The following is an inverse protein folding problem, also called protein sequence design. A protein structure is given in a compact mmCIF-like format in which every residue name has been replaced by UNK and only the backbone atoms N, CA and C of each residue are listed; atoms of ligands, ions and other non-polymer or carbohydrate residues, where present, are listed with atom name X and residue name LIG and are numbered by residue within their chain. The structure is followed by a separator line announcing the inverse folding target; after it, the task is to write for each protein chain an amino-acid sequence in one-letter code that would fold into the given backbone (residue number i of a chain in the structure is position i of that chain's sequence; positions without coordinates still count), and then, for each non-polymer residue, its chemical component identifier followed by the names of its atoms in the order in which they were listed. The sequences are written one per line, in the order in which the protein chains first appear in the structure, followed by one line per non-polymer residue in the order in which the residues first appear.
data_IF_232455906501
#
_entry.id   IF_232455906501
#
_cell.length_a   1.000
_cell.length_b   1.000
_cell.length_c   1.000
_cell.angle_alpha   90.00
_cell.angle_beta   90.00
_cell.angle_gamma   90.00
#
_symmetry.space_group_name_H-M   'P 1'
#
loop_
_entity.id
_entity.type
_entity.pdbx_description
1 polymer ?
#
# COMPACT_ATOMS: atom_id res chain seq x y z
N UNK A 1 51.41 -73.23 47.12
CA UNK A 1 51.35 -72.74 45.70
C UNK A 1 50.68 -71.79 46.01
N UNK A 2 50.70 -70.47 45.41
CA UNK A 2 51.51 -69.86 44.79
C UNK A 2 51.46 -68.34 43.98
N UNK A 3 51.82 -67.20 44.54
CA UNK A 3 51.56 -65.93 44.40
C UNK A 3 50.36 -64.98 43.89
N UNK A 4 50.29 -64.03 44.19
CA UNK A 4 50.71 -62.61 44.28
C UNK A 4 51.25 -61.59 43.62
N UNK A 5 50.44 -61.14 42.89
CA UNK A 5 50.43 -59.46 42.14
C UNK A 5 50.45 -58.53 42.67
N UNK A 6 51.42 -57.85 43.19
CA UNK A 6 51.36 -56.69 43.61
C UNK A 6 51.44 -55.96 42.16
N UNK A 7 50.77 -54.17 42.15
CA UNK A 7 51.33 -53.11 41.48
C UNK A 7 50.99 -51.97 42.10
N UNK A 8 51.85 -50.83 42.79
CA UNK A 8 51.33 -49.74 43.45
C UNK A 8 52.02 -49.00 42.54
N UNK A 9 51.33 -47.93 42.03
CA UNK A 9 52.23 -46.38 41.42
C UNK A 9 51.25 -45.38 42.28
N UNK A 10 51.49 -44.38 42.91
CA UNK A 10 51.36 -42.99 43.21
C UNK A 10 51.86 -41.89 42.06
N UNK A 11 51.01 -40.87 42.06
CA UNK A 11 51.32 -39.39 41.12
C UNK A 11 50.57 -38.62 41.61
N UNK A 12 51.39 -37.91 42.27
CA UNK A 12 50.88 -36.75 42.36
C UNK A 12 51.56 -35.46 41.96
N UNK A 13 50.91 -34.80 41.69
CA UNK A 13 51.45 -33.07 41.05
C UNK A 13 50.56 -31.88 40.94
N UNK A 14 51.07 -30.71 41.25
CA UNK A 14 50.11 -29.49 41.43
C UNK A 14 49.80 -28.83 40.73
N UNK A 15 48.84 -27.92 41.03
CA UNK A 15 48.34 -26.30 40.17
C UNK A 15 49.63 -25.38 40.26
N UNK A 16 49.23 -24.81 38.54
CA UNK A 16 49.48 -23.51 38.82
C UNK A 16 49.09 -23.07 37.64
N UNK A 17 48.72 -22.00 37.36
CA UNK A 17 47.95 -21.23 36.19
C UNK A 17 48.90 -20.38 35.10
N UNK A 18 49.06 -20.36 33.85
CA UNK A 18 49.77 -19.83 32.78
C UNK A 18 48.72 -18.74 32.04
N UNK A 19 49.21 -17.44 32.16
CA UNK A 19 47.77 -16.95 30.87
C UNK A 19 49.10 -16.67 30.39
N UNK A 20 48.50 -16.94 28.48
CA UNK A 20 49.77 -16.81 27.78
C UNK A 20 48.78 -15.38 26.98
N UNK A 21 49.29 -14.20 27.27
CA UNK A 21 49.28 -13.01 26.46
C UNK A 21 50.23 -12.86 25.19
N UNK A 22 49.70 -12.81 24.11
CA UNK A 22 50.27 -12.15 23.04
C UNK A 22 51.24 -13.00 22.32
N UNK A 23 50.68 -13.19 20.81
CA UNK A 23 51.37 -13.45 19.55
C UNK A 23 50.65 -11.82 18.90
N UNK A 24 51.55 -10.55 18.76
CA UNK A 24 51.31 -9.77 17.40
C UNK A 24 51.96 -10.30 16.26
N UNK A 25 50.49 -10.22 15.40
CA UNK A 25 50.84 -10.13 14.41
C UNK A 25 50.79 -8.73 13.78
N UNK A 26 52.25 -8.44 13.30
CA UNK A 26 52.40 -6.87 12.99
C UNK A 26 52.37 -6.61 11.14
N UNK A 27 51.25 -6.38 10.59
CA UNK A 27 50.85 -6.13 9.31
C UNK A 27 50.80 -6.51 8.11
N UNK A 28 49.38 -6.71 7.87
CA UNK A 28 49.34 -6.25 6.56
C UNK A 28 48.02 -4.63 6.79
N UNK A 29 48.07 -3.10 6.62
CA UNK A 29 47.09 -2.32 6.51
C UNK A 29 46.77 -2.39 5.00
N UNK A 30 45.34 -3.37 4.77
CA UNK A 30 45.17 -3.27 3.43
C UNK A 30 44.12 -1.88 3.58
N UNK A 31 44.87 -0.86 2.93
CA UNK A 31 44.44 0.38 2.72
C UNK A 31 43.00 0.04 1.47
N UNK A 32 41.56 -0.41 2.36
CA UNK A 32 40.58 -0.08 1.63
C UNK A 32 39.87 1.28 1.94
N UNK A 33 40.69 2.03 1.42
CA UNK A 33 40.32 3.45 1.05
C UNK A 33 38.76 3.30 1.21
N UNK A 34 38.32 4.54 1.52
CA UNK A 34 36.94 4.58 0.97
C UNK A 34 36.92 4.74 -0.69
N UNK A 35 36.79 3.80 -1.14
CA UNK A 35 35.99 4.06 -2.48
C UNK A 35 34.25 3.59 -1.42
N UNK A 36 34.01 4.91 -1.21
CA UNK A 36 32.49 5.31 -1.09
C UNK A 36 32.18 5.30 -2.92
N UNK A 37 32.33 4.09 -3.56
CA UNK A 37 31.43 4.27 -4.44
C UNK A 37 30.15 4.93 -4.18
N UNK A 38 29.79 6.20 -4.70
CA UNK A 38 28.23 6.30 -4.50
C UNK A 38 27.08 5.22 -4.98
N UNK A 39 27.42 3.82 -3.88
CA UNK A 39 26.24 3.27 -4.04
C UNK A 39 24.89 4.80 -3.81
N UNK A 40 24.81 4.81 -4.86
CA UNK A 40 23.22 5.63 -4.87
C UNK A 40 22.37 3.90 -3.92
N UNK A 41 22.16 3.92 -2.66
CA UNK A 41 21.49 3.32 -2.29
C UNK A 41 20.15 3.56 -3.04
N UNK A 42 19.75 2.51 -3.74
CA UNK A 42 18.62 2.64 -5.15
C UNK A 42 17.36 2.54 -3.77
N UNK A 43 16.68 3.46 -3.39
CA UNK A 43 15.53 3.23 -2.58
C UNK A 43 15.01 1.85 -3.52
N UNK A 44 14.92 0.57 -2.05
CA UNK A 44 14.10 -0.17 -2.45
C UNK A 44 12.73 0.24 -2.58
N UNK A 45 12.03 1.31 -2.53
CA UNK A 45 10.76 1.56 -2.54
C UNK A 45 10.51 2.21 -3.76
N UNK A 46 11.44 2.43 -5.16
CA UNK A 46 11.06 2.54 -6.10
C UNK A 46 11.31 1.34 -6.98
N UNK A 47 10.51 0.41 -6.51
CA UNK A 47 10.39 -1.08 -7.47
C UNK A 47 9.06 -1.13 -7.44
N UNK A 48 8.98 -1.41 -8.99
CA UNK A 48 7.28 -1.53 -9.33
C UNK A 48 6.73 -2.52 -8.68
N UNK A 49 5.49 -2.80 -8.31
CA UNK A 49 4.59 -3.89 -7.90
C UNK A 49 4.81 -5.29 -8.76
N UNK A 50 5.27 -4.79 -9.98
CA UNK A 50 5.10 -6.23 -10.91
C UNK A 50 7.23 -6.52 -10.99
N UNK A 51 7.62 -6.08 -10.12
CA UNK A 51 9.31 -6.87 -10.05
C UNK A 51 9.14 -7.71 -9.09
N UNK A 52 8.59 -8.98 -9.62
CA UNK A 52 8.52 -9.95 -8.53
C UNK A 52 10.13 -10.77 -8.49
N UNK A 53 10.48 -10.41 -6.83
CA UNK A 53 11.45 -11.25 -6.25
C UNK A 53 10.96 -12.59 -5.76
N UNK A 54 10.76 -13.82 -6.04
CA UNK A 54 10.80 -14.84 -5.21
C UNK A 54 10.69 -14.79 -4.02
N UNK A 55 9.68 -14.97 -3.35
CA UNK A 55 10.00 -14.51 -1.94
C UNK A 55 9.99 -16.05 -1.27
N UNK A 56 10.89 -16.18 -0.39
CA UNK A 56 11.36 -17.19 0.76
C UNK A 56 10.57 -16.42 1.67
N UNK A 57 9.40 -16.97 2.82
CA UNK A 57 8.65 -16.88 3.40
C UNK A 57 9.72 -16.76 4.34
N UNK A 58 9.57 -15.29 4.96
CA UNK A 58 10.26 -14.97 6.72
C UNK A 58 9.02 -14.14 6.77
N UNK A 59 8.22 -13.55 7.93
CA UNK A 59 7.70 -12.60 8.41
C UNK A 59 8.76 -11.27 8.08
N UNK A 60 7.96 -10.74 7.38
CA UNK A 60 8.25 -9.47 7.26
C UNK A 60 6.90 -8.32 8.11
N UNK A 61 7.44 -7.58 8.91
CA UNK A 61 6.53 -6.61 9.57
C UNK A 61 5.97 -6.34 7.93
N UNK A 62 4.51 -6.03 7.93
CA UNK A 62 3.76 -5.17 6.57
C UNK A 62 4.90 -3.86 6.29
N UNK A 63 5.12 -3.73 5.05
CA UNK A 63 6.42 -2.68 5.11
C UNK A 63 5.46 -1.67 4.17
N UNK A 64 5.91 -0.64 4.28
CA UNK A 64 5.64 0.51 3.43
C UNK A 64 5.60 0.50 1.69
N UNK A 65 4.62 0.08 1.19
CA UNK A 65 3.74 -0.28 0.13
C UNK A 65 3.24 -1.58 -0.58
N UNK A 66 3.25 -2.61 0.36
CA UNK A 66 2.14 -3.48 0.46
C UNK A 66 1.28 -3.64 -0.07
N UNK A 67 0.46 -4.45 -0.36
CA UNK A 67 -0.92 -4.68 -0.66
C UNK A 67 -1.87 -4.74 0.74
N UNK A 68 -2.48 -3.77 1.55
CA UNK A 68 -2.87 -4.26 2.61
C UNK A 68 -3.92 -4.97 2.14
N UNK A 69 -5.22 -4.76 1.20
CA UNK A 69 -6.29 -5.15 1.03
C UNK A 69 -6.99 -5.48 -0.62
N UNK A 70 -7.39 -5.88 -1.09
CA UNK A 70 -7.73 -5.83 -2.75
C UNK A 70 -9.17 -6.86 -2.97
N UNK A 71 -10.37 -6.65 -3.07
CA UNK A 71 -11.16 -7.28 -3.98
C UNK A 71 -11.58 -7.01 -5.20
N UNK A 72 -12.35 -8.19 -5.72
CA UNK A 72 -12.96 -8.10 -7.34
C UNK A 72 -14.11 -7.45 -7.07
N UNK A 73 -13.19 -6.35 -8.40
CA UNK A 73 -15.21 -5.50 -8.78
C UNK A 73 -15.93 -6.86 -9.67
N UNK A 74 -17.32 -6.28 -9.32
CA UNK A 74 -18.23 -6.97 -9.61
C UNK A 74 -18.36 -7.55 -11.72
N UNK A 75 -18.07 -5.92 -12.01
CA UNK A 75 -17.68 -6.17 -13.36
C UNK A 75 -16.58 -5.21 -14.08
N UNK A 76 -16.39 -5.73 -14.82
CA UNK A 76 -15.47 -4.70 -15.70
C UNK A 76 -15.79 -3.45 -16.03
N UNK A 77 -14.48 -2.79 -16.39
CA UNK A 77 -14.79 -1.12 -16.50
C UNK A 77 -15.98 0.04 -14.88
N UNK A 78 -15.15 -0.69 -14.18
CA UNK A 78 -15.62 0.05 -12.89
C UNK A 78 -14.33 1.29 -12.82
N UNK A 79 -14.52 2.54 -13.18
CA UNK A 79 -13.35 3.36 -13.57
C UNK A 79 -13.29 4.58 -12.29
N UNK A 80 -14.55 4.67 -11.72
CA UNK A 80 -14.03 5.81 -10.56
C UNK A 80 -14.48 5.02 -9.53
N UNK A 81 -13.89 5.37 -8.31
CA UNK A 81 -13.82 4.70 -6.87
C UNK A 81 -14.20 5.72 -5.82
N UNK A 82 -15.00 5.46 -5.06
CA UNK A 82 -15.19 6.26 -3.31
C UNK A 82 -15.90 5.65 -2.33
N UNK A 83 -15.62 6.19 -1.17
CA UNK A 83 -16.49 5.80 -0.19
C UNK A 83 -16.74 6.92 0.72
N UNK A 84 -17.83 6.82 1.01
CA UNK A 84 -18.91 7.36 2.47
C UNK A 84 -18.12 6.95 3.82
N UNK A 85 -17.35 5.96 4.00
CA UNK A 85 -16.31 5.47 5.14
C UNK A 85 -17.41 4.52 5.64
N UNK A 86 -18.72 3.57 5.29
CA UNK A 86 -19.31 2.91 5.37
C UNK A 86 -19.41 1.97 4.13
N UNK A 87 -19.31 2.48 2.74
CA UNK A 87 -19.55 1.37 1.82
C UNK A 87 -18.32 2.48 0.48
N UNK A 88 -17.99 1.14 -0.56
CA UNK A 88 -17.02 1.53 -1.30
C UNK A 88 -17.99 1.65 -2.45
N UNK A 89 -18.59 2.55 -3.07
CA UNK A 89 -19.34 2.99 -4.50
C UNK A 89 -18.14 3.38 -5.69
N UNK A 90 -18.49 1.99 -6.73
CA UNK A 90 -18.01 2.79 -8.16
C UNK A 90 -19.12 2.84 -9.65
N UNK A 91 -18.56 3.25 -10.40
CA UNK A 91 -19.51 3.43 -11.65
C UNK A 91 -18.65 2.52 -12.95
N UNK A 92 -19.46 2.43 -14.05
CA UNK A 92 -18.78 1.51 -15.35
C UNK A 92 -18.51 2.48 -15.89
N UNK A 93 -17.19 2.50 -17.09
CA UNK A 93 -16.98 3.35 -17.99
C UNK A 93 -18.06 3.67 -19.68
N UNK A 94 -18.61 4.27 -19.35
CA UNK A 94 -19.59 4.56 -20.46
C UNK A 94 -20.70 4.25 -20.20
N UNK A 95 -21.74 3.67 -19.15
CA UNK A 95 -22.49 3.53 -19.20
C UNK A 95 -23.70 4.11 -18.65
N UNK A 96 -24.81 3.87 -18.38
CA UNK A 96 -25.95 4.51 -18.09
C UNK A 96 -25.99 5.45 -16.58
N UNK A 97 -24.67 5.59 -15.78
CA UNK A 97 -25.10 5.89 -14.77
C UNK A 97 -25.08 4.77 -13.66
N UNK A 98 -24.86 3.48 -14.01
CA UNK A 98 -25.06 2.49 -12.64
C UNK A 98 -23.61 2.54 -12.53
N UNK A 99 -23.66 2.84 -10.43
CA UNK A 99 -23.25 2.73 -10.10
C UNK A 99 -23.68 1.02 -8.96
N UNK A 100 -22.15 0.61 -8.52
CA UNK A 100 -22.15 -0.36 -7.87
C UNK A 100 -21.77 -0.59 -6.39
N UNK A 101 -22.38 -0.64 -5.40
CA UNK A 101 -22.01 -0.68 -4.09
C UNK A 101 -21.26 -1.82 -3.51
N UNK A 102 -20.25 -1.72 -2.45
CA UNK A 102 -19.89 -2.62 -1.78
C UNK A 102 -20.11 -2.64 -0.46
N UNK A 103 -19.72 -3.55 0.66
CA UNK A 103 -19.08 -2.86 1.92
C UNK A 103 -17.63 -2.95 2.04
N UNK A 104 -17.37 -2.82 2.73
CA UNK A 104 -15.80 -2.26 3.47
C UNK A 104 -15.24 -3.25 2.92
N UNK A 105 -15.71 -4.37 2.98
CA UNK A 105 -14.53 -6.15 3.15
C UNK A 105 -14.88 -6.44 1.46
N UNK A 106 -15.18 -5.45 0.49
CA UNK A 106 -15.09 -5.38 -1.00
C UNK A 106 -16.41 -6.64 -1.25
N UNK A 107 -17.37 -6.94 -0.55
CA UNK A 107 -18.52 -7.94 -1.00
C UNK A 107 -19.95 -6.71 -1.41
N UNK A 108 -20.05 -7.23 -2.68
CA UNK A 108 -21.11 -6.62 -3.43
C UNK A 108 -22.42 -6.40 -2.56
N UNK A 109 -23.29 -5.08 -2.73
CA UNK A 109 -24.45 -5.75 -1.70
C UNK A 109 -25.54 -5.17 -3.08
N UNK A 110 -25.47 -3.83 -3.79
CA UNK A 110 -26.39 -3.81 -4.56
C UNK A 110 -25.71 -2.82 -6.18
N UNK A 111 -26.44 -2.43 -6.72
CA UNK A 111 -26.59 -1.78 -7.94
C UNK A 111 -27.76 -1.16 -7.72
N UNK A 112 -27.49 0.28 -8.17
CA UNK A 112 -28.55 1.63 -8.31
C UNK A 112 -27.98 2.78 -9.68
N UNK A 113 -29.31 3.46 -10.15
CA UNK A 113 -28.91 4.32 -10.74
C UNK A 113 -29.34 5.68 -10.44
N UNK A 114 -29.23 6.92 -10.79
CA UNK A 114 -29.85 8.13 -10.18
C UNK A 114 -30.47 8.55 -11.52
N UNK A 115 -31.30 8.93 -11.79
CA UNK A 115 -32.00 9.53 -13.14
C UNK A 115 -31.18 10.72 -13.49
N UNK A 116 -30.85 11.22 -14.61
CA UNK A 116 -29.93 12.48 -14.75
C UNK A 116 -28.86 12.25 -14.97
N UNK A 117 -28.20 11.40 -14.21
CA UNK A 117 -26.90 11.70 -13.67
C UNK A 117 -26.20 10.12 -14.45
N UNK A 118 -25.04 10.37 -15.71
CA UNK A 118 -24.10 9.06 -16.29
C UNK A 118 -23.34 8.98 -16.73
N UNK A 119 -22.37 8.76 -16.90
CA UNK A 119 -21.15 8.85 -17.66
C UNK A 119 -19.86 9.16 -17.00
N UNK A 120 -20.30 9.20 -15.71
CA UNK A 120 -19.07 9.67 -14.28
C UNK A 120 -18.18 8.77 -14.51
N UNK A 121 -16.98 9.80 -14.69
CA UNK A 121 -15.86 9.23 -14.87
C UNK A 121 -14.62 9.40 -13.19
N UNK A 122 -15.18 10.17 -12.40
CA UNK A 122 -13.86 10.16 -11.21
C UNK A 122 -15.73 10.78 -9.80
N UNK A 123 -15.62 10.29 -8.87
CA UNK A 123 -16.27 10.33 -7.79
C UNK A 123 -15.47 11.02 -6.59
N UNK A 124 -16.07 11.85 -5.94
CA UNK A 124 -15.49 12.60 -4.56
C UNK A 124 -16.61 12.52 -3.80
N UNK A 125 -16.15 12.61 -2.21
CA UNK A 125 -17.45 12.82 -0.91
C UNK A 125 -16.90 13.96 -0.53
N UNK A 126 -18.36 14.81 0.05
CA UNK A 126 -17.94 15.90 0.79
C UNK A 126 -18.33 15.70 2.73
N UNK A 127 -18.46 14.24 2.75
CA UNK A 127 -19.57 13.79 4.16
C UNK A 127 -20.69 13.63 4.13
N UNK A 128 -21.40 14.59 3.25
CA UNK A 128 -22.94 14.39 2.84
C UNK A 128 -23.48 13.99 1.24
N UNK A 129 -22.72 14.72 0.47
CA UNK A 129 -22.66 14.50 -0.99
C UNK A 129 -21.97 14.14 -1.42
N UNK A 130 -22.20 13.40 -2.65
CA UNK A 130 -21.43 12.66 -3.65
C UNK A 130 -21.14 13.79 -4.77
N UNK A 131 -19.83 13.78 -5.38
CA UNK A 131 -19.80 14.40 -6.56
C UNK A 131 -19.00 13.81 -7.68
N UNK A 132 -20.11 13.65 -9.09
CA UNK A 132 -19.95 12.46 -10.14
C UNK A 132 -19.14 13.78 -11.06
N UNK A 133 -17.92 13.37 -11.42
CA UNK A 133 -17.44 14.13 -12.66
C UNK A 133 -18.00 13.14 -13.80
N UNK A 134 -19.00 13.98 -14.75
CA UNK A 134 -19.09 13.31 -16.16
C UNK A 134 -18.38 13.05 -17.04
N UNK A 135 -18.51 12.28 -18.43
CA UNK A 135 -17.84 12.34 -19.80
C UNK A 135 -17.92 14.11 -20.27
N UNK A 136 -18.96 14.87 -19.76
CA UNK A 136 -18.69 16.11 -20.46
C UNK A 136 -18.41 17.00 -19.60
N UNK A 137 -18.76 18.15 -19.71
CA UNK A 137 -18.89 19.99 -18.90
C UNK A 137 -19.36 19.78 -17.36
N UNK A 138 -20.02 18.61 -17.20
CA UNK A 138 -21.07 18.46 -15.89
C UNK A 138 -20.34 17.89 -15.02
N UNK A 139 -20.40 18.36 -13.80
CA UNK A 139 -20.07 17.94 -12.48
C UNK A 139 -21.56 18.14 -11.40
N UNK A 140 -21.83 16.41 -11.22
CA UNK A 140 -23.58 16.45 -10.66
C UNK A 140 -22.74 16.67 -9.35
N UNK A 141 -23.96 17.20 -8.25
CA UNK A 141 -23.97 16.60 -7.10
C UNK A 141 -25.19 15.76 -6.88
N UNK A 142 -25.01 14.74 -5.81
CA UNK A 142 -25.31 13.86 -5.96
C UNK A 142 -26.12 13.39 -4.45
N UNK A 143 -27.46 12.98 -3.99
CA UNK A 143 -27.52 12.39 -3.14
C UNK A 143 -27.96 10.86 -2.94
N UNK A 144 -26.73 10.63 -2.53
CA UNK A 144 -27.02 8.59 -2.78
C UNK A 144 -28.12 8.14 -1.89
N UNK A 145 -28.37 9.10 -0.56
CA UNK A 145 -29.77 8.46 0.45
C UNK A 145 -30.70 8.40 0.03
N UNK A 146 -30.59 9.65 -0.78
CA UNK A 146 -32.33 10.25 -1.32
C UNK A 146 -32.04 9.57 -2.40
N UNK A 147 -31.21 9.18 -3.06
CA UNK A 147 -31.24 8.38 -4.80
C UNK A 147 -31.22 9.38 -5.62
N UNK A 148 -30.76 10.88 -4.90
CA UNK A 148 -31.70 11.98 -6.46
C UNK A 148 -30.54 12.75 -6.90
N UNK A 149 -30.49 13.50 -8.25
CA UNK A 149 -29.34 14.05 -8.70
C UNK A 149 -29.73 15.61 -7.91
N UNK A 150 -28.85 16.21 -7.08
CA UNK A 150 -29.04 17.55 -6.12
C UNK A 150 -28.69 19.13 -7.12
N UNK A 151 -28.07 18.88 -7.43
CA UNK A 151 -27.50 19.92 -8.52
C UNK A 151 -26.56 19.53 -9.08
N UNK A 152 -26.23 20.58 -10.69
CA UNK A 152 -25.51 19.97 -12.04
C UNK A 152 -24.11 21.43 -11.68
N UNK A 153 -22.90 21.55 -11.68
CA UNK A 153 -22.24 22.76 -12.01
C UNK A 153 -21.76 22.18 -13.14
N UNK A 154 -21.38 23.45 -13.78
CA UNK A 154 -20.89 22.99 -15.42
C UNK A 154 -19.44 24.05 -15.15
N UNK A 155 -18.60 23.49 -15.42
CA UNK A 155 -16.94 23.77 -15.57
C UNK A 155 -16.97 24.17 -17.20
N UNK A 156 -16.57 25.91 -16.94
CA UNK A 156 -16.23 26.65 -18.47
C UNK A 156 -14.47 26.57 -18.81
N UNK A 157 -14.17 26.09 -19.37
CA UNK A 157 -12.79 26.09 -19.75
C UNK A 157 -13.15 25.72 -22.00
N UNK A 158 -11.66 26.33 -22.12
CA UNK A 158 -11.49 25.73 -23.54
C UNK A 158 -10.46 24.64 -23.90
N UNK A 159 -10.90 23.49 -24.65
CA UNK A 159 -9.47 22.63 -25.34
C UNK A 159 -9.74 21.51 -24.76
N UNK A 160 -10.87 21.01 -24.12
CA UNK A 160 -11.42 20.01 -22.90
C UNK A 160 -12.51 19.88 -22.82
N UNK A 161 -13.18 18.62 -23.43
CA UNK A 161 -14.68 18.13 -23.85
C UNK A 161 -15.23 17.27 -22.89
N UNK A 162 -14.77 17.30 -21.78
CA UNK A 162 -15.27 16.79 -20.01
C UNK A 162 -14.20 16.84 -18.97
N UNK A 163 -14.92 17.10 -18.08
CA UNK A 163 -14.63 16.91 -16.41
C UNK A 163 -13.89 14.94 -16.13
N UNK A 164 -12.54 15.04 -16.13
CA UNK A 164 -11.92 13.61 -15.77
C UNK A 164 -11.40 13.37 -14.29
N UNK A 165 -11.37 14.41 -13.57
CA UNK A 165 -11.10 13.99 -12.36
C UNK A 165 -11.94 14.79 -11.42
N UNK A 166 -12.29 14.57 -10.07
CA UNK A 166 -12.89 15.65 -9.47
C UNK A 166 -12.24 15.49 -8.08
N UNK A 167 -12.16 16.28 -6.93
CA UNK A 167 -11.88 15.85 -5.25
C UNK A 167 -12.47 17.27 -4.57
N UNK A 168 -12.90 16.64 -3.07
CA UNK A 168 -13.30 17.49 -2.39
C UNK A 168 -11.97 17.90 -1.45
N UNK A 169 -11.98 19.41 -1.02
CA UNK A 169 -11.26 19.96 -0.52
C UNK A 169 -11.92 20.86 0.55
N UNK A 170 -11.48 19.90 2.26
CA UNK A 170 -12.83 20.70 2.81
C UNK A 170 -12.07 22.02 3.85
N UNK A 171 -10.82 22.13 3.30
CA UNK A 171 -10.21 23.57 3.76
C UNK A 171 -10.59 25.18 2.67
N UNK A 172 -10.63 24.86 1.48
CA UNK A 172 -11.26 25.77 0.45
C UNK A 172 -12.51 26.20 0.65
N UNK A 173 -12.72 27.43 0.33
CA UNK A 173 -13.76 28.20 0.08
C UNK A 173 -15.08 28.18 1.65
N UNK A 174 -14.13 28.18 2.68
CA UNK A 174 -14.85 28.52 3.85
C UNK A 174 -15.21 26.80 4.37
N UNK A 175 -14.84 25.85 3.54
CA UNK A 175 -15.22 24.19 4.36
C UNK A 175 -16.29 23.85 3.19
N UNK A 176 -16.64 24.49 1.88
CA UNK A 176 -17.17 24.41 0.83
C UNK A 176 -17.03 23.56 -0.17
N UNK A 177 -15.60 23.12 -0.09
CA UNK A 177 -15.01 22.85 -1.55
C UNK A 177 -14.68 23.69 -2.59
#
# INVERSE_FOLDING_TARGET
MRKIKHLTLALSLLLSAGIVFGQAEKSASISNQLVLKNQKIISVNDISPSAHKTSTSTNYPKTQWDILYYFNALAGGEQAVETDGNFIYTTNWGGTGTFHKYDMTGTWVSDFTITGVSAIRDLAFDGTYFYGAAANMSLFKIDFIAGTLVSTITATCSGVTGIRHCEYDPTLNSGAG
#
